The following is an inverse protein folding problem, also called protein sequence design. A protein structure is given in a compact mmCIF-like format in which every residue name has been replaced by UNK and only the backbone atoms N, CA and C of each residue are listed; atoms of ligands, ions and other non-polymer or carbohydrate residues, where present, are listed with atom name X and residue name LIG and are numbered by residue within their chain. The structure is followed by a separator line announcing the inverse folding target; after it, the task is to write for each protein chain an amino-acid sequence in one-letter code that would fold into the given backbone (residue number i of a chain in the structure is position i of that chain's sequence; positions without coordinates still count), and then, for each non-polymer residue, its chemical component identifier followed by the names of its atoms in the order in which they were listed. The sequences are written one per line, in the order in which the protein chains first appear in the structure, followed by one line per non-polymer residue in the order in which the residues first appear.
data_IF_743908910255
#
_entry.id   IF_743908910255
#
_cell.length_a   1.000
_cell.length_b   1.000
_cell.length_c   1.000
_cell.angle_alpha   90.00
_cell.angle_beta   90.00
_cell.angle_gamma   90.00
#
_symmetry.space_group_name_H-M   'P 1'
#
loop_
_entity.id
_entity.type
_entity.pdbx_description
1 polymer ?
#
# COMPACT_ATOMS: atom_id res chain seq x y z
N UNK A 1 -0.94 -36.75 13.79
CA UNK A 1 -2.08 -36.15 13.85
C UNK A 1 -2.14 -34.68 13.22
N UNK A 2 -3.13 -34.40 12.73
CA UNK A 2 -3.17 -33.52 11.50
C UNK A 2 -2.69 -31.92 11.70
N UNK A 3 -1.99 -31.34 11.42
CA UNK A 3 -2.01 -29.97 11.28
C UNK A 3 -2.95 -28.65 10.78
N UNK A 4 -3.91 -29.72 9.71
CA UNK A 4 -4.54 -28.83 8.45
C UNK A 4 -5.56 -28.24 9.17
N UNK A 5 -6.04 -27.75 10.50
CA UNK A 5 -7.19 -27.04 10.74
C UNK A 5 -7.41 -25.91 11.34
N UNK A 6 -5.73 -25.05 11.04
CA UNK A 6 -6.20 -24.02 11.40
C UNK A 6 -5.79 -22.54 10.40
N UNK A 7 -5.85 -23.05 8.91
CA UNK A 7 -6.21 -22.54 8.28
C UNK A 7 -6.95 -22.23 7.79
N UNK A 8 -8.54 -23.26 8.17
CA UNK A 8 -9.68 -23.29 7.63
C UNK A 8 -10.46 -22.39 8.97
N UNK A 9 -9.71 -22.57 9.54
CA UNK A 9 -10.74 -21.24 10.95
C UNK A 9 -9.98 -19.74 10.57
N UNK A 10 -8.82 -19.67 10.03
CA UNK A 10 -8.51 -18.78 9.57
C UNK A 10 -9.40 -17.87 8.61
N UNK A 11 -9.61 -18.93 7.51
CA UNK A 11 -10.44 -18.54 5.90
C UNK A 11 -12.31 -18.09 6.69
N UNK A 12 -12.50 -18.93 7.96
CA UNK A 12 -13.85 -18.81 8.21
C UNK A 12 -14.29 -17.02 8.58
N UNK A 13 -13.12 -17.17 9.84
CA UNK A 13 -13.34 -15.40 10.35
C UNK A 13 -12.61 -14.64 9.52
N UNK A 14 -11.96 -14.47 8.12
CA UNK A 14 -11.79 -13.82 7.43
C UNK A 14 -13.03 -13.59 6.44
N UNK A 15 -13.96 -14.73 5.94
CA UNK A 15 -15.02 -14.60 5.36
C UNK A 15 -15.99 -14.07 6.21
N UNK A 16 -16.12 -14.12 7.35
CA UNK A 16 -16.98 -13.90 8.89
C UNK A 16 -17.11 -11.92 9.45
N UNK A 17 -15.49 -11.51 9.30
CA UNK A 17 -15.45 -10.46 9.28
C UNK A 17 -15.81 -9.34 8.26
N UNK A 18 -14.98 -10.12 6.69
CA UNK A 18 -15.71 -9.24 5.70
C UNK A 18 -16.84 -9.15 5.41
N UNK A 19 -17.83 -10.26 5.76
CA UNK A 19 -19.24 -10.40 5.60
C UNK A 19 -19.88 -9.62 6.78
N UNK A 20 -19.43 -9.48 8.34
CA UNK A 20 -19.86 -8.90 9.02
C UNK A 20 -19.48 -6.87 8.77
N UNK A 21 -18.20 -6.48 7.85
CA UNK A 21 -18.00 -5.19 7.35
C UNK A 21 -18.69 -4.89 6.31
N UNK A 22 -19.39 -5.89 5.40
CA UNK A 22 -20.13 -5.93 4.22
C UNK A 22 -22.06 -4.94 4.41
N UNK A 23 -22.06 -6.15 5.77
CA UNK A 23 -23.19 -5.65 6.26
C UNK A 23 -23.63 -4.20 7.22
N UNK A 24 -22.21 -4.05 8.04
CA UNK A 24 -21.74 -2.71 9.29
C UNK A 24 -21.38 -1.94 8.21
N UNK A 25 -21.37 -1.89 6.83
CA UNK A 25 -20.76 -0.23 5.93
C UNK A 25 -22.28 0.29 6.10
N UNK A 26 -21.82 1.68 7.03
CA UNK A 26 -23.01 2.57 6.71
C UNK A 26 -23.39 2.72 5.19
N UNK A 27 -24.87 3.07 5.73
CA UNK A 27 -25.06 3.81 4.10
C UNK A 27 -24.02 4.93 3.93
N UNK A 28 -23.31 5.09 3.04
CA UNK A 28 -22.44 6.08 2.83
C UNK A 28 -22.84 7.14 2.68
N UNK A 29 -22.84 8.08 3.97
CA UNK A 29 -23.37 8.89 4.40
C UNK A 29 -22.41 10.19 3.96
N UNK A 30 -23.16 11.48 2.95
CA UNK A 30 -22.18 12.55 3.12
C UNK A 30 -22.53 13.06 3.95
N UNK A 31 -21.02 13.99 4.57
CA UNK A 31 -21.47 14.92 5.63
C UNK A 31 -21.52 15.98 4.73
N UNK A 32 -23.42 15.80 5.62
CA UNK A 32 -24.20 17.42 5.42
C UNK A 32 -24.40 17.65 4.19
N UNK A 33 -23.92 16.88 3.11
CA UNK A 33 -24.11 16.89 1.69
C UNK A 33 -23.10 17.51 0.56
N UNK A 34 -21.75 17.51 0.87
CA UNK A 34 -20.68 17.88 0.45
C UNK A 34 -20.79 17.43 -1.22
N UNK A 35 -20.18 18.21 -2.06
CA UNK A 35 -20.11 18.08 -3.48
C UNK A 35 -19.01 17.50 -3.92
N UNK A 36 -18.44 17.09 -2.66
CA UNK A 36 -17.22 15.93 -3.10
C UNK A 36 -17.43 14.56 -2.75
N UNK A 37 -18.22 14.12 -2.48
CA UNK A 37 -19.22 12.97 -1.99
C UNK A 37 -19.99 12.47 -2.85
N UNK A 38 -20.42 10.82 -3.27
CA UNK A 38 -20.69 10.08 -4.93
C UNK A 38 -21.51 9.46 -3.32
N UNK A 39 -21.99 9.96 -2.38
CA UNK A 39 -23.11 9.48 -1.50
C UNK A 39 -24.21 9.64 -2.29
N UNK A 40 -25.74 9.12 -2.14
CA UNK A 40 -27.35 8.97 -2.43
C UNK A 40 -27.62 10.36 -1.78
N UNK A 41 -26.59 10.98 -0.61
CA UNK A 41 -27.04 12.20 0.02
C UNK A 41 -25.86 13.24 -0.29
N UNK A 42 -24.96 12.95 -1.05
CA UNK A 42 -24.11 13.51 -1.59
C UNK A 42 -24.29 14.66 -3.15
N UNK A 43 -23.23 15.34 -2.84
CA UNK A 43 -23.63 16.68 -4.09
C UNK A 43 -22.50 16.72 -5.20
N UNK A 44 -21.74 15.40 -5.63
CA UNK A 44 -21.11 15.39 -6.44
C UNK A 44 -21.75 15.59 -7.76
N UNK A 45 -23.06 14.59 -8.53
CA UNK A 45 -23.45 15.08 -9.09
C UNK A 45 -24.09 16.36 -9.36
N UNK A 46 -23.99 17.24 -8.51
CA UNK A 46 -24.38 18.50 -9.13
C UNK A 46 -23.42 19.56 -9.69
N UNK A 47 -22.12 19.30 -9.20
CA UNK A 47 -21.10 19.99 -9.52
C UNK A 47 -20.61 19.33 -11.15
N UNK A 48 -21.17 18.04 -11.46
CA UNK A 48 -21.08 17.39 -13.11
C UNK A 48 -21.98 17.72 -13.48
N UNK A 49 -23.03 17.99 -12.81
CA UNK A 49 -24.38 18.24 -14.21
C UNK A 49 -24.10 20.07 -14.44
N UNK A 50 -23.47 20.81 -13.57
CA UNK A 50 -22.97 21.88 -14.25
C UNK A 50 -22.24 22.15 -14.92
N UNK A 51 -21.05 21.24 -15.03
CA UNK A 51 -20.21 21.23 -15.81
C UNK A 51 -20.45 20.83 -16.83
N UNK A 52 -21.30 19.94 -17.48
CA UNK A 52 -22.01 19.34 -18.29
C UNK A 52 -22.79 20.07 -18.96
N UNK A 53 -23.71 21.11 -18.35
CA UNK A 53 -24.32 22.35 -19.14
C UNK A 53 -23.17 22.87 -19.47
N UNK A 54 -21.87 23.54 -19.22
CA UNK A 54 -21.43 24.21 -19.74
C UNK A 54 -20.86 25.52 -18.75
N UNK A 55 -21.01 25.26 -17.61
CA UNK A 55 -20.65 26.03 -16.21
C UNK A 55 -19.00 25.57 -15.84
N UNK A 56 -18.06 26.90 -15.60
CA UNK A 56 -17.05 26.88 -14.82
C UNK A 56 -17.52 26.29 -13.60
N UNK A 57 -16.98 25.15 -13.10
CA UNK A 57 -17.39 24.98 -11.32
C UNK A 57 -16.08 25.03 -10.65
N UNK A 58 -16.52 25.69 -9.39
CA UNK A 58 -15.14 25.94 -8.64
C UNK A 58 -16.00 25.41 -6.85
N UNK A 59 -14.99 24.89 -6.03
CA UNK A 59 -15.06 24.79 -4.90
C UNK A 59 -14.45 25.53 -4.26
N UNK A 60 -14.91 26.55 -3.32
CA UNK A 60 -14.11 27.52 -2.16
C UNK A 60 -13.41 26.14 -0.79
N UNK A 61 -12.57 26.27 -1.01
CA UNK A 61 -11.62 25.43 0.56
C UNK A 61 -10.59 26.34 0.86
N UNK A 62 -10.33 25.89 1.98
CA UNK A 62 -9.26 26.70 3.22
C UNK A 62 -9.35 27.64 3.16
N UNK A 63 -9.75 28.69 2.67
CA UNK A 63 -10.67 30.20 2.74
C UNK A 63 -11.69 30.75 2.46
N UNK A 64 -12.51 31.66 2.97
CA UNK A 64 -13.71 31.86 2.28
C UNK A 64 -13.96 33.14 1.50
N UNK A 65 -14.01 32.75 0.32
CA UNK A 65 -14.27 34.20 -0.97
C UNK A 65 -15.20 33.94 -1.37
N UNK A 66 -15.87 35.48 -1.72
CA UNK A 66 -17.27 35.42 -2.02
C UNK A 66 -17.00 35.33 -3.56
N UNK A 67 -17.72 34.63 -4.56
CA UNK A 67 -17.87 34.52 -5.74
C UNK A 67 -17.64 35.25 -6.76
N UNK A 68 -16.90 35.76 -7.89
CA UNK A 68 -17.42 36.50 -9.40
C UNK A 68 -19.07 37.13 -9.75
N UNK A 69 -19.25 38.20 -9.73
CA UNK A 69 -20.03 38.48 -9.70
C UNK A 69 -21.03 38.23 -11.01
N UNK A 70 -22.73 37.75 -11.01
CA UNK A 70 -23.68 37.56 -11.31
C UNK A 70 -22.69 36.08 -12.00
N UNK A 71 -22.62 35.01 -10.50
CA UNK A 71 -22.49 33.83 -10.58
C UNK A 71 -23.19 33.15 -9.63
N UNK A 72 -22.86 31.69 -9.65
CA UNK A 72 -24.06 31.49 -8.68
C UNK A 72 -23.10 30.31 -7.72
N UNK A 73 -24.08 30.18 -6.26
CA UNK A 73 -23.19 29.47 -5.56
C UNK A 73 -24.14 28.71 -4.27
N UNK A 74 -23.52 27.68 -4.00
CA UNK A 74 -24.29 26.51 -3.54
C UNK A 74 -23.79 26.39 -2.18
N UNK A 75 -24.89 26.70 -1.44
CA UNK A 75 -24.22 26.35 0.25
C UNK A 75 -25.43 25.32 1.42
N UNK A 76 -24.90 24.04 0.66
CA UNK A 76 -25.28 22.83 1.49
C UNK A 76 -25.23 23.01 2.83
N UNK A 77 -25.96 22.02 3.70
CA UNK A 77 -25.53 22.14 5.01
C UNK A 77 -24.39 22.45 5.92
N UNK A 78 -24.23 23.50 6.40
CA UNK A 78 -22.63 23.92 7.13
C UNK A 78 -22.59 23.54 8.01
N UNK A 79 -21.12 22.43 8.09
CA UNK A 79 -20.69 21.62 9.59
C UNK A 79 -19.82 22.70 9.87
N UNK A 80 -19.29 23.63 9.70
CA UNK A 80 -18.58 24.83 10.46
C UNK A 80 -19.59 26.17 10.21
N UNK A 81 -19.68 26.72 11.57
CA UNK A 81 -20.65 28.04 11.68
C UNK A 81 -19.63 29.11 10.55
N UNK A 82 -20.62 29.64 9.86
CA UNK A 82 -20.01 31.31 9.46
C UNK A 82 -20.55 32.06 10.34
N UNK A 83 -19.45 32.96 10.36
CA UNK A 83 -19.26 34.31 11.07
C UNK A 83 -20.00 35.07 10.54
N UNK A 84 -20.30 36.51 11.30
CA UNK A 84 -21.55 37.49 10.87
C UNK A 84 -20.74 38.15 9.71
N UNK A 85 -19.67 38.36 9.85
CA UNK A 85 -18.88 39.22 8.73
C UNK A 85 -18.77 38.48 7.31
N UNK A 86 -18.88 36.89 7.48
CA UNK A 86 -18.64 36.01 6.08
C UNK A 86 -20.42 36.06 5.75
N UNK A 87 -21.25 35.62 6.46
CA UNK A 87 -22.65 36.10 6.32
C UNK A 87 -22.88 37.50 5.90
N UNK A 88 -22.32 38.61 6.00
CA UNK A 88 -22.92 39.87 5.27
C UNK A 88 -21.53 39.72 4.11
N UNK A 89 -20.69 39.53 4.25
CA UNK A 89 -20.23 39.40 2.61
C UNK A 89 -20.86 38.87 1.16
N UNK A 90 -21.55 37.48 1.77
CA UNK A 90 -22.24 36.85 1.31
C UNK A 90 -23.75 37.54 0.84
N UNK A 91 -23.97 37.77 1.43
CA UNK A 91 -25.50 38.94 1.48
C UNK A 91 -24.71 40.28 0.71
N UNK A 92 -23.96 40.64 0.50
CA UNK A 92 -23.52 41.88 -0.26
C UNK A 92 -23.23 41.26 -1.44
N UNK A 93 -22.53 40.53 -1.58
CA UNK A 93 -22.33 39.91 -2.94
C UNK A 93 -23.40 39.43 -3.49
N UNK A 94 -24.45 38.92 -2.91
CA UNK A 94 -26.05 38.49 -4.16
C UNK A 94 -26.26 39.90 -4.23
N UNK A 95 -26.29 41.09 -3.40
CA UNK A 95 -27.05 42.13 -3.28
C UNK A 95 -26.85 43.02 -4.57
N UNK A 96 -25.61 43.35 -4.53
CA UNK A 96 -24.67 44.38 -4.92
C UNK A 96 -23.74 43.85 -6.24
N UNK A 97 -23.85 42.65 -6.40
CA UNK A 97 -22.38 42.00 -7.54
C UNK A 97 -23.75 41.12 -8.26
N UNK A 98 -24.87 41.01 -8.31
CA UNK A 98 -25.93 39.92 -8.77
C UNK A 98 -25.48 38.53 -9.08
N UNK A 99 -25.23 38.34 -7.31
CA UNK A 99 -25.09 36.79 -7.17
C UNK A 99 -26.63 35.83 -7.28
N UNK A 100 -26.40 34.71 -7.54
CA UNK A 100 -27.63 33.55 -7.42
C UNK A 100 -26.77 32.94 -5.61
N UNK A 101 -27.32 32.33 -5.12
CA UNK A 101 -27.26 31.76 -3.67
C UNK A 101 -28.26 31.07 -3.65
N UNK A 102 -28.09 29.71 -3.61
CA UNK A 102 -28.99 28.20 -3.28
C UNK A 102 -28.40 28.32 -2.17
N UNK A 103 -29.10 28.13 -1.30
CA UNK A 103 -28.85 27.75 0.04
C UNK A 103 -29.81 26.49 0.48
N UNK A 104 -29.49 25.57 0.45
CA UNK A 104 -29.99 24.34 0.60
C UNK A 104 -29.63 24.05 2.37
N UNK A 105 -30.20 23.50 3.34
CA UNK A 105 -30.00 23.42 4.52
C UNK A 105 -30.93 23.32 5.69
N UNK A 106 -30.54 21.70 6.26
CA UNK A 106 -32.03 21.00 6.91
C UNK A 106 -32.10 22.02 7.97
N UNK A 107 -31.15 22.63 9.04
CA UNK A 107 -31.25 23.22 10.47
C UNK A 107 -31.27 24.75 9.97
N UNK A 108 -29.88 25.12 8.76
CA UNK A 108 -29.45 26.03 8.31
C UNK A 108 -28.72 26.51 9.75
N UNK A 109 -28.39 27.70 9.18
CA UNK A 109 -26.54 28.45 9.89
C UNK A 109 -27.30 29.49 10.59
N UNK A 110 -27.04 29.91 11.76
CA UNK A 110 -27.49 30.96 12.45
C UNK A 110 -26.97 32.52 11.94
N UNK A 111 -26.00 32.71 11.76
CA UNK A 111 -25.30 34.09 11.09
C UNK A 111 -25.62 34.43 9.70
N UNK A 112 -25.84 32.81 8.91
CA UNK A 112 -26.68 33.02 7.31
C UNK A 112 -28.31 33.56 7.74
N UNK A 113 -28.62 33.15 8.36
CA UNK A 113 -30.01 32.41 8.78
C UNK A 113 -30.51 34.00 8.67
N UNK A 114 -30.04 35.07 10.21
CA UNK A 114 -30.15 35.77 10.53
C UNK A 114 -29.44 37.26 9.08
N UNK A 115 -28.78 37.05 8.59
CA UNK A 115 -27.82 37.80 7.41
C UNK A 115 -29.21 38.24 6.67
N UNK A 116 -29.55 36.94 5.94
CA UNK A 116 -30.29 36.54 4.79
C UNK A 116 -31.55 36.94 5.04
N UNK A 117 -31.90 36.95 6.34
CA UNK A 117 -33.83 37.54 7.06
C UNK A 117 -34.36 35.89 6.80
N UNK A 118 -34.05 34.71 7.08
CA UNK A 118 -34.52 33.19 6.55
C UNK A 118 -34.91 33.04 8.28
N UNK A 119 -36.16 32.94 8.39
CA UNK A 119 -36.97 32.23 9.85
C UNK A 119 -37.69 31.11 9.50
N UNK A 120 -37.69 29.82 9.51
CA UNK A 120 -37.95 28.61 10.15
C UNK A 120 -38.99 28.55 11.22
N UNK A 121 -39.46 27.08 11.02
CA UNK A 121 -40.63 27.23 12.05
C UNK A 121 -39.64 26.42 13.03
N UNK A 122 -40.65 26.47 14.46
CA UNK A 122 -39.73 25.40 15.69
C UNK A 122 -40.68 23.63 15.10
N UNK A 123 -39.84 22.68 14.93
CA UNK A 123 -40.37 21.46 14.78
C UNK A 123 -40.36 21.09 13.26
N UNK A 124 -40.40 19.72 13.49
CA UNK A 124 -40.43 19.28 11.84
C UNK A 124 -41.65 19.09 11.72
N UNK A 125 -41.89 19.07 10.11
CA UNK A 125 -43.10 18.20 9.16
C UNK A 125 -43.00 17.50 8.05
N UNK A 126 -43.74 16.96 7.77
CA UNK A 126 -43.50 15.74 6.92
C UNK A 126 -43.05 16.07 5.26
N UNK A 127 -42.28 15.40 5.27
CA UNK A 127 -41.59 15.76 3.67
C UNK A 127 -41.94 14.88 2.27
N UNK A 128 -41.16 14.37 1.22
CA UNK A 128 -40.59 12.85 0.92
C UNK A 128 -40.86 13.86 -0.29
N UNK A 129 -42.20 14.39 -1.18
CA UNK A 129 -42.77 15.25 -2.05
C UNK A 129 -43.16 16.51 -1.65
N UNK A 130 -42.83 17.48 -2.86
CA UNK A 130 -42.62 18.97 -2.78
C UNK A 130 -43.64 18.79 -3.89
N UNK A 131 -44.25 20.02 -3.73
CA UNK A 131 -45.12 20.92 -4.99
C UNK A 131 -44.72 21.96 -5.50
N UNK A 132 -44.54 22.44 -6.40
CA UNK A 132 -44.09 23.60 -7.06
C UNK A 132 -44.88 24.14 -6.90
N UNK A 133 -45.26 25.45 -6.63
CA UNK A 133 -46.11 26.37 -6.30
C UNK A 133 -45.84 27.56 -7.21
N UNK A 134 -44.44 27.66 -7.51
CA UNK A 134 -43.92 29.11 -8.52
C UNK A 134 -43.86 28.65 -9.68
N UNK A 135 -44.49 30.01 -10.72
CA UNK A 135 -44.92 30.17 -12.15
C UNK A 135 -43.26 29.89 -12.93
N UNK A 136 -42.24 30.34 -11.97
CA UNK A 136 -41.08 30.75 -12.73
C UNK A 136 -40.43 29.51 -12.76
N UNK A 137 -40.73 28.10 -12.36
CA UNK A 137 -40.26 26.70 -12.17
C UNK A 137 -40.44 26.30 -13.39
N UNK A 138 -39.98 26.38 -14.94
CA UNK A 138 -40.94 25.99 -16.32
C UNK A 138 -40.54 24.77 -16.21
N UNK A 139 -41.53 23.66 -15.90
CA UNK A 139 -41.73 22.35 -15.77
C UNK A 139 -41.32 21.58 -14.96
N UNK A 140 -41.34 22.09 -13.74
CA UNK A 140 -41.17 21.83 -12.72
C UNK A 140 -42.60 21.72 -11.80
N UNK A 141 -43.04 20.39 -11.62
CA UNK A 141 -44.67 20.21 -11.26
C UNK A 141 -44.10 19.84 -9.54
N UNK A 142 -43.50 18.78 -9.48
CA UNK A 142 -43.12 18.31 -8.16
C UNK A 142 -41.62 17.58 -8.08
N UNK A 143 -40.89 18.04 -6.49
CA UNK A 143 -39.42 17.47 -6.47
C UNK A 143 -39.94 16.37 -5.46
N UNK A 144 -39.20 15.78 -5.29
CA UNK A 144 -38.64 15.02 -3.87
C UNK A 144 -37.76 15.01 -3.02
N UNK A 145 -37.93 14.96 -1.94
CA UNK A 145 -36.65 14.85 -0.69
C UNK A 145 -36.58 13.68 0.11
N UNK A 146 -36.23 14.34 1.55
CA UNK A 146 -36.58 13.44 2.48
C UNK A 146 -37.20 13.71 3.90
N UNK A 147 -37.77 12.88 4.31
CA UNK A 147 -38.90 12.18 4.83
C UNK A 147 -39.31 13.25 6.16
N UNK A 148 -38.63 14.09 6.34
CA UNK A 148 -38.73 15.42 7.38
C UNK A 148 -38.08 16.74 7.06
N UNK A 149 -38.72 17.95 7.39
CA UNK A 149 -38.09 19.05 7.27
C UNK A 149 -38.09 20.19 8.19
N UNK A 150 -37.20 21.03 8.20
CA UNK A 150 -37.93 22.45 9.57
C UNK A 150 -38.49 23.05 8.32
N UNK A 151 -39.58 23.49 8.57
CA UNK A 151 -40.18 24.64 7.22
C UNK A 151 -39.95 25.69 7.90
N UNK A 152 -39.74 26.47 6.62
CA UNK A 152 -39.36 27.85 5.96
C UNK A 152 -40.95 28.64 6.86
N UNK A 153 -40.41 29.65 7.19
CA UNK A 153 -41.42 30.54 7.91
C UNK A 153 -41.48 32.02 6.88
N UNK A 154 -41.69 32.35 5.68
CA UNK A 154 -41.64 33.11 4.61
C UNK A 154 -42.23 34.51 5.03
N UNK A 155 -41.50 35.62 4.80
CA UNK A 155 -42.38 37.15 4.86
C UNK A 155 -43.12 37.69 3.27
N UNK A 156 -43.56 38.47 3.57
CA UNK A 156 -44.56 38.93 2.10
C UNK A 156 -43.23 39.10 0.93
N UNK A 157 -42.09 39.23 1.44
CA UNK A 157 -41.14 39.59 -0.09
C UNK A 157 -40.44 38.25 0.04
N UNK A 158 -40.87 37.03 0.21
CA UNK A 158 -40.28 35.94 0.03
C UNK A 158 -41.10 35.16 -0.36
N UNK A 159 -40.82 34.66 -1.76
CA UNK A 159 -41.88 33.76 -2.80
C UNK A 159 -41.66 32.39 -2.90
N UNK A 160 -42.46 31.87 -2.05
CA UNK A 160 -42.55 30.04 -2.13
C UNK A 160 -42.40 29.71 -3.44
N UNK A 161 -41.50 28.59 -3.61
CA UNK A 161 -41.47 28.02 -4.41
C UNK A 161 -41.56 26.31 -4.69
N UNK A 162 -41.95 25.63 -3.45
CA UNK A 162 -41.92 24.58 -3.00
C UNK A 162 -42.81 23.92 -1.96
N UNK A 163 -44.14 23.36 -1.91
CA UNK A 163 -44.30 23.68 -0.65
C UNK A 163 -44.51 21.72 0.05
N UNK A 164 -44.56 21.26 1.44
CA UNK A 164 -44.97 20.22 1.47
C UNK A 164 -46.69 19.82 1.20
N UNK A 165 -47.21 18.50 1.29
CA UNK A 165 -48.37 17.83 1.12
C UNK A 165 -49.18 18.83 2.12
N UNK A 166 -48.69 18.82 3.21
CA UNK A 166 -49.52 19.67 4.63
C UNK A 166 -49.37 21.37 4.43
N UNK A 167 -48.86 22.07 3.32
CA UNK A 167 -48.84 23.24 3.12
C UNK A 167 -47.67 24.24 3.24
N UNK A 168 -47.14 23.31 4.52
CA UNK A 168 -45.33 24.12 4.98
C UNK A 168 -44.77 24.46 3.63
N UNK A 169 -44.02 25.34 3.57
CA UNK A 169 -42.68 25.91 3.09
C UNK A 169 -41.71 25.49 3.03
N UNK A 170 -41.13 24.87 1.72
CA UNK A 170 -39.73 23.73 1.76
C UNK A 170 -39.14 24.61 1.01
N UNK A 171 -39.36 25.54 0.27
CA UNK A 171 -38.55 26.60 -0.62
C UNK A 171 -38.68 27.48 -1.17
N UNK A 172 -38.14 28.69 -0.90
CA UNK A 172 -38.58 30.60 -1.53
C UNK A 172 -37.22 30.64 -2.43
N UNK A 173 -37.66 31.59 -3.15
CA UNK A 173 -36.80 32.68 -3.78
C UNK A 173 -37.58 34.38 -3.32
N UNK A 174 -36.32 34.73 -3.14
CA UNK A 174 -35.95 35.94 -2.59
C UNK A 174 -35.23 37.11 -3.63
N UNK A 175 -35.66 38.28 -3.80
CA UNK A 175 -34.79 39.18 -4.85
C UNK A 175 -33.95 39.84 -3.25
N UNK A 176 -33.03 40.34 -3.69
CA UNK A 176 -31.92 41.07 -3.02
C UNK A 176 -30.99 41.89 -3.91
N UNK A 177 -31.56 42.70 -3.59
CA UNK A 177 -30.69 44.22 -4.28
C UNK A 177 -30.64 43.69 -5.93
N UNK A 178 -30.04 43.39 -6.48
CA UNK A 178 -30.09 42.86 -8.14
C UNK A 178 -29.82 41.56 -8.24
N UNK A 179 -29.52 40.39 -6.91
CA UNK A 179 -29.28 39.40 -7.03
C UNK A 179 -30.47 38.84 -6.44
N UNK A 180 -30.52 37.09 -6.39
CA UNK A 180 -31.34 36.05 -5.64
C UNK A 180 -30.84 35.34 -4.73
N UNK A 181 -31.55 35.00 -3.79
CA UNK A 181 -31.58 33.99 -3.10
C UNK A 181 -32.66 32.89 -2.79
N UNK A 182 -32.08 32.01 -3.01
CA UNK A 182 -32.78 30.55 -2.80
C UNK A 182 -32.98 30.06 -1.68
N UNK A 183 -33.50 29.43 -1.25
CA UNK A 183 -33.70 29.00 0.28
C UNK A 183 -34.57 27.48 0.16
N UNK A 184 -33.37 26.89 0.45
CA UNK A 184 -34.21 25.33 0.37
C UNK A 184 -34.00 24.39 2.06
N UNK A 185 -35.37 24.23 2.58
CA UNK A 185 -35.63 23.25 3.86
C UNK A 185 -34.92 21.84 3.83
N UNK A 186 -34.95 21.42 2.40
CA UNK A 186 -34.05 19.97 2.17
C UNK A 186 -33.02 19.81 0.91
N UNK A 187 -31.90 19.98 1.51
CA UNK A 187 -30.75 19.80 0.64
C UNK A 187 -31.02 18.27 -0.43
N UNK A 188 -31.81 17.69 0.07
CA UNK A 188 -31.88 15.97 -0.68
C UNK A 188 -31.84 16.15 -1.75
N UNK A 189 -33.41 17.82 -1.82
CA UNK A 189 -34.07 17.61 -2.92
C UNK A 189 -32.62 17.89 -4.36
N UNK A 190 -31.38 18.13 -4.23
CA UNK A 190 -30.53 18.50 -4.62
C UNK A 190 -29.32 17.43 -5.13
N UNK A 191 -29.61 16.18 -4.25
CA UNK A 191 -28.65 15.32 -4.08
C UNK A 191 -28.50 14.25 -4.60
N UNK A 192 -27.70 13.59 -5.15
CA UNK A 192 -27.01 12.41 -5.81
C UNK A 192 -28.08 11.89 -6.15
N UNK A 193 -29.19 10.84 -5.25
CA UNK A 193 -30.04 10.04 -5.21
C UNK A 193 -31.14 10.69 -5.31
N UNK A 194 -31.52 11.93 -5.61
CA UNK A 194 -32.36 12.29 -6.06
C UNK A 194 -32.74 13.33 -7.58
N UNK A 195 -32.00 13.91 -7.68
CA UNK A 195 -31.72 14.51 -9.30
C UNK A 195 -32.56 13.39 -10.28
N UNK A 196 -32.71 12.41 -10.34
CA UNK A 196 -33.38 11.34 -11.27
C UNK A 196 -34.81 11.06 -10.85
N UNK A 197 -35.42 12.15 -9.56
CA UNK A 197 -36.59 11.83 -8.89
C UNK A 197 -37.33 13.05 -9.30
N UNK A 198 -38.38 12.55 -9.70
CA UNK A 198 -39.59 13.25 -9.98
C UNK A 198 -38.98 14.67 -11.01
N UNK A 199 -39.39 15.68 -10.85
CA UNK A 199 -38.71 17.15 -11.51
C UNK A 199 -37.37 17.63 -10.78
N UNK A 200 -36.70 16.99 -9.92
CA UNK A 200 -35.59 17.54 -9.55
C UNK A 200 -34.13 17.96 -10.11
N UNK A 201 -34.48 17.14 -11.36
CA UNK A 201 -33.26 17.28 -12.41
C UNK A 201 -33.63 18.36 -12.96
N UNK A 202 -34.64 18.89 -13.62
CA UNK A 202 -34.88 20.22 -14.28
C UNK A 202 -35.33 20.95 -12.98
N UNK A 203 -35.55 21.12 -11.99
CA UNK A 203 -35.27 22.32 -10.93
C UNK A 203 -33.61 22.55 -10.76
N UNK A 204 -33.00 21.31 -10.65
CA UNK A 204 -31.74 22.24 -10.88
C UNK A 204 -30.82 22.62 -11.98
N UNK A 205 -31.33 21.90 -12.83
CA UNK A 205 -31.02 22.84 -14.62
C UNK A 205 -31.93 24.59 -14.57
N UNK A 206 -32.71 24.69 -13.83
CA UNK A 206 -33.49 25.93 -14.19
C UNK A 206 -32.70 27.08 -13.08
N UNK A 207 -32.28 26.24 -11.87
CA UNK A 207 -31.67 27.20 -10.84
C UNK A 207 -30.50 27.64 -11.58
N UNK A 208 -29.38 26.38 -11.85
CA UNK A 208 -28.16 27.07 -12.66
C UNK A 208 -28.32 27.88 -13.83
N UNK A 209 -29.29 27.60 -14.60
CA UNK A 209 -29.23 28.93 -15.56
C UNK A 209 -29.85 29.69 -15.77
N UNK A 210 -30.74 30.06 -14.28
CA UNK A 210 -31.37 31.57 -13.50
C UNK A 210 -30.33 32.66 -13.78
N UNK A 211 -28.56 32.42 -13.75
CA UNK A 211 -27.68 33.28 -13.57
C UNK A 211 -27.28 33.15 -15.44
N UNK A 212 -28.11 32.91 -16.43
CA UNK A 212 -27.28 33.25 -17.24
C UNK A 212 -26.38 31.84 -18.56
N UNK A 213 -26.26 32.08 -19.20
CA UNK A 213 -25.38 30.87 -19.68
C UNK A 213 -24.07 31.03 -19.36
N UNK A 214 -23.50 29.94 -19.30
CA UNK A 214 -21.84 30.06 -18.75
C UNK A 214 -21.39 30.85 -17.40
N UNK A 215 -22.46 31.08 -16.61
CA UNK A 215 -22.10 31.67 -15.25
C UNK A 215 -21.20 30.91 -14.62
N UNK A 216 -20.34 31.48 -13.98
CA UNK A 216 -19.67 30.34 -13.24
C UNK A 216 -20.47 29.87 -11.85
N UNK A 217 -20.10 28.52 -11.46
CA UNK A 217 -20.84 27.70 -10.41
C UNK A 217 -19.94 27.26 -9.14
N UNK A 218 -19.86 28.06 -8.64
CA UNK A 218 -18.93 27.89 -6.81
C UNK A 218 -20.26 27.00 -6.11
N UNK A 219 -19.29 25.84 -4.76
CA UNK A 219 -19.68 25.37 -3.79
C UNK A 219 -19.01 25.22 -3.00
N UNK A 220 -19.88 25.93 -1.92
CA UNK A 220 -18.89 26.57 -0.24
C UNK A 220 -18.71 25.18 0.37
N UNK A 221 -17.18 25.02 0.17
CA UNK A 221 -16.62 23.29 1.12
C UNK A 221 -16.12 23.90 1.64
N UNK A 222 -15.75 25.44 1.92
CA UNK A 222 -15.18 25.65 3.32
C UNK A 222 -15.82 25.53 4.77
N UNK A 223 -17.13 25.48 4.67
CA UNK A 223 -18.11 25.36 5.96
C UNK A 223 -18.27 24.13 6.57
N UNK A 224 -17.87 23.05 4.89
CA UNK A 224 -18.12 21.37 4.78
C UNK A 224 -16.91 21.40 6.08
N UNK A 225 -15.72 21.88 6.43
CA UNK A 225 -15.58 21.14 7.18
C UNK A 225 -13.77 20.55 6.53
N UNK A 226 -13.93 20.89 5.38
CA UNK A 226 -12.66 20.94 4.46
C UNK A 226 -11.69 21.48 4.38
N UNK A 227 -10.80 22.01 5.59
CA UNK A 227 -9.61 22.32 6.12
C UNK A 227 -8.96 21.89 5.58
N UNK A 228 -7.40 22.69 4.86
CA UNK A 228 -6.52 21.83 4.43
C UNK A 228 -5.74 20.15 5.22
N UNK A 229 -6.07 20.12 6.72
CA UNK A 229 -5.66 19.38 7.28
C UNK A 229 -6.77 17.86 6.61
N UNK A 230 -7.76 17.96 6.05
CA UNK A 230 -8.34 16.35 5.47
C UNK A 230 -6.89 15.97 4.04
N UNK A 231 -6.26 16.78 3.78
CA UNK A 231 -5.24 16.52 2.83
C UNK A 231 -3.50 15.89 3.26
N UNK A 232 -4.10 15.73 4.88
CA UNK A 232 -2.82 15.40 5.64
C UNK A 232 -2.47 13.59 4.93
N UNK A 233 -1.43 13.16 4.80
CA UNK A 233 -0.72 11.80 4.41
C UNK A 233 -1.42 9.95 5.04
N UNK A 234 -2.44 10.75 6.25
CA UNK A 234 -3.20 9.82 6.57
C UNK A 234 -4.35 9.70 6.63
N UNK A 235 -5.18 10.83 5.64
CA UNK A 235 -6.87 10.86 5.67
C UNK A 235 -7.05 9.65 4.65
N UNK A 236 -6.19 9.16 3.30
CA UNK A 236 -6.38 8.22 2.43
C UNK A 236 -6.07 7.13 3.30
N UNK A 237 -6.23 6.70 4.60
CA UNK A 237 -6.34 5.08 4.97
C UNK A 237 -8.28 4.93 5.59
N UNK A 238 -8.38 6.17 5.72
CA UNK A 238 -9.91 6.25 5.92
C UNK A 238 -10.92 5.96 4.60
N UNK A 239 -10.28 6.25 3.45
CA UNK A 239 -10.56 5.96 2.36
C UNK A 239 -11.02 4.77 1.69
N UNK A 240 -11.76 4.08 0.99
CA UNK A 240 -12.21 2.69 0.89
C UNK A 240 -10.62 1.90 -0.10
N UNK A 241 -10.50 2.68 -0.56
CA UNK A 241 -9.72 1.91 -1.15
C UNK A 241 -8.11 2.37 -0.84
N UNK A 242 -7.81 3.16 0.03
CA UNK A 242 -6.70 3.18 1.55
C UNK A 242 -6.80 1.89 2.17
N UNK A 243 -7.99 1.71 2.93
CA UNK A 243 -8.53 0.47 3.51
C UNK A 243 -7.97 -0.96 2.68
N UNK A 244 -7.98 -1.42 1.49
CA UNK A 244 -7.86 -2.18 0.65
C UNK A 244 -6.46 -2.35 0.66
N UNK A 245 -5.63 -0.99 0.13
CA UNK A 245 -4.07 -1.23 0.26
C UNK A 245 -3.68 -1.11 1.32
N UNK A 246 -4.06 -1.25 2.55
CA UNK A 246 -3.69 -1.55 4.62
C UNK A 246 -3.62 -3.02 4.40
N UNK A 247 -4.92 -3.34 3.76
CA UNK A 247 -5.34 -5.07 3.91
C UNK A 247 -3.89 -5.78 2.80
N UNK A 248 -3.84 -5.35 1.57
CA UNK A 248 -3.12 -5.84 0.85
C UNK A 248 -1.33 -5.78 1.41
N UNK A 249 -1.36 -4.99 2.23
CA UNK A 249 0.18 -5.07 2.76
C UNK A 249 -0.59 -5.73 4.70
N UNK A 250 -1.30 -5.71 4.99
CA UNK A 250 -0.99 -7.19 6.07
C UNK A 250 -1.21 -8.18 5.66
N UNK A 251 -2.13 -8.43 4.47
CA UNK A 251 -2.09 -10.21 3.56
C UNK A 251 -0.29 -10.71 2.96
N UNK A 252 0.44 -9.48 2.55
CA UNK A 252 1.63 -9.58 2.09
C UNK A 252 2.57 -9.76 3.38
N UNK A 253 2.31 -9.10 4.79
CA UNK A 253 3.25 -9.55 5.72
C UNK A 253 3.03 -10.96 6.03
N UNK A 254 1.84 -11.58 6.51
CA UNK A 254 1.32 -12.25 6.69
C UNK A 254 1.47 -14.15 5.72
N UNK A 255 1.71 -13.47 4.35
CA UNK A 255 1.95 -14.22 3.50
C UNK A 255 4.02 -14.40 3.54
N UNK A 256 4.34 -13.57 4.05
CA UNK A 256 5.86 -13.47 4.29
C UNK A 256 6.21 -14.48 5.16
N UNK A 257 5.29 -14.02 6.64
CA UNK A 257 5.61 -15.04 8.04
C UNK A 257 5.16 -16.24 7.85
N UNK A 258 4.44 -16.50 6.75
CA UNK A 258 4.43 -18.00 6.49
C UNK A 258 5.09 -18.44 5.41
N UNK A 259 5.47 -17.99 4.57
CA UNK A 259 6.54 -18.38 4.11
C UNK A 259 7.91 -18.68 4.44
N UNK A 260 8.22 -17.73 5.52
CA UNK A 260 9.06 -17.88 6.42
C UNK A 260 9.11 -19.14 7.51
N UNK A 261 8.14 -19.78 7.58
CA UNK A 261 8.15 -21.47 8.79
C UNK A 261 7.91 -22.18 7.72
N UNK A 262 9.19 -23.13 7.90
CA UNK A 262 9.66 -24.52 6.97
C UNK A 262 8.26 -25.11 7.48
N UNK A 263 7.65 -25.60 6.12
CA UNK A 263 6.70 -26.72 6.45
C UNK A 263 7.41 -27.74 5.61
N UNK A 264 8.33 -28.74 6.59
CA UNK A 264 8.89 -30.06 6.09
C UNK A 264 9.81 -30.28 7.08
N UNK A 265 9.66 -31.94 7.32
CA UNK A 265 10.52 -32.13 8.31
C UNK A 265 11.72 -32.39 8.03
N UNK A 266 12.58 -31.71 8.73
CA UNK A 266 14.00 -32.19 8.96
C UNK A 266 14.57 -33.58 8.30
N UNK A 267 15.52 -33.72 6.84
CA UNK A 267 15.73 -34.88 6.27
C UNK A 267 17.15 -34.45 7.08
N UNK A 268 17.36 -35.53 7.73
CA UNK A 268 18.84 -35.85 8.21
C UNK A 268 19.33 -36.36 6.97
N UNK A 269 20.67 -35.67 6.73
CA UNK A 269 21.50 -36.06 5.42
C UNK A 269 21.89 -37.77 6.13
N UNK A 270 21.99 -38.38 5.42
CA UNK A 270 22.64 -39.93 5.23
C UNK A 270 24.02 -39.66 5.78
N UNK A 271 24.48 -40.13 6.67
CA UNK A 271 26.12 -40.26 7.43
C UNK A 271 26.62 -40.40 6.24
N UNK A 272 27.78 -39.88 5.99
CA UNK A 272 28.79 -39.94 4.96
C UNK A 272 29.72 -41.64 4.95
N UNK A 273 29.40 -42.69 4.63
CA UNK A 273 30.19 -43.16 4.49
C UNK A 273 31.49 -43.16 3.88
N UNK A 274 32.55 -43.89 5.33
CA UNK A 274 33.86 -43.91 5.51
C UNK A 274 34.22 -44.16 3.72
N UNK A 275 34.71 -42.89 3.15
CA UNK A 275 35.69 -42.81 1.92
C UNK A 275 36.98 -43.84 1.90
N UNK A 276 36.71 -44.73 1.09
CA UNK A 276 38.08 -45.97 0.71
C UNK A 276 39.58 -45.12 0.76
N UNK A 277 40.84 -45.57 1.46
CA UNK A 277 41.35 -44.43 1.31
C UNK A 277 42.10 -44.28 0.16
N UNK A 278 41.66 -45.13 -0.92
CA UNK A 278 42.32 -45.29 -2.29
C UNK A 278 41.78 -44.23 -3.14
N UNK A 279 40.72 -43.79 -3.26
CA UNK A 279 40.14 -42.10 -3.37
C UNK A 279 41.01 -41.37 -3.11
N UNK A 280 41.45 -41.05 -1.90
CA UNK A 280 42.12 -39.92 -1.01
C UNK A 280 43.43 -39.77 -1.52
N UNK A 281 44.51 -40.92 -1.85
CA UNK A 281 45.24 -41.01 -2.74
C UNK A 281 45.31 -40.96 -3.59
N UNK A 282 44.58 -41.10 -4.60
CA UNK A 282 44.28 -40.64 -6.29
C UNK A 282 43.56 -39.04 -6.34
N UNK A 283 43.21 -38.43 -5.16
CA UNK A 283 42.73 -36.89 -5.40
C UNK A 283 43.84 -36.38 -4.65
N UNK A 284 44.59 -36.73 -3.98
CA UNK A 284 46.21 -35.94 -3.22
C UNK A 284 46.74 -36.05 -4.62
N UNK A 285 47.25 -36.98 -5.29
CA UNK A 285 48.30 -37.48 -6.47
C UNK A 285 47.56 -36.45 -7.92
N UNK A 286 46.70 -36.27 -7.72
CA UNK A 286 45.82 -35.50 -8.74
C UNK A 286 46.09 -34.16 -8.48
N UNK A 287 45.95 -33.57 -7.37
CA UNK A 287 46.46 -32.39 -6.40
C UNK A 287 47.44 -32.01 -6.91
N UNK A 288 48.52 -32.61 -6.52
CA UNK A 288 50.13 -32.63 -7.00
C UNK A 288 50.64 -32.64 -8.05
N UNK A 289 49.80 -33.17 -8.80
CA UNK A 289 50.12 -33.27 -10.69
C UNK A 289 49.87 -31.67 -11.14
N UNK A 290 48.96 -31.29 -11.02
CA UNK A 290 47.79 -29.82 -11.15
C UNK A 290 48.91 -28.91 -10.94
N UNK A 291 49.15 -29.28 -9.47
CA UNK A 291 50.01 -27.84 -8.85
C UNK A 291 51.64 -27.85 -9.33
N UNK A 292 51.93 -28.86 -10.34
CA UNK A 292 53.37 -29.31 -10.59
C UNK A 292 54.61 -29.75 -9.05
N UNK A 293 53.66 -29.68 -8.20
CA UNK A 293 54.72 -29.25 -7.21
C UNK A 293 55.58 -30.36 -6.83
N UNK A 294 56.47 -30.87 -7.93
CA UNK A 294 57.59 -32.00 -8.04
C UNK A 294 58.28 -32.38 -7.11
N UNK A 295 58.92 -31.42 -6.60
CA UNK A 295 59.83 -31.41 -5.41
C UNK A 295 59.08 -31.65 -4.03
N UNK A 296 58.06 -30.69 -3.50
CA UNK A 296 57.33 -31.32 -2.53
C UNK A 296 56.83 -32.91 -2.52
N UNK A 297 56.04 -33.94 -3.79
CA UNK A 297 55.95 -34.88 -3.89
C UNK A 297 57.75 -35.60 -3.51
N UNK A 298 58.33 -35.41 -3.93
CA UNK A 298 59.79 -36.18 -3.76
C UNK A 298 59.92 -35.96 -2.15
N UNK A 299 59.86 -35.02 -1.92
CA UNK A 299 60.03 -34.46 0.13
C UNK A 299 58.97 -35.70 0.38
N UNK A 300 57.88 -35.75 0.54
CA UNK A 300 57.10 -36.39 1.05
C UNK A 300 57.10 -37.86 0.72
N UNK A 301 57.13 -38.49 -0.32
CA UNK A 301 58.27 -39.89 -0.54
C UNK A 301 58.84 -40.22 0.16
N UNK A 302 60.24 -39.17 0.48
CA UNK A 302 61.39 -39.73 0.81
C UNK A 302 61.06 -39.92 2.55
N UNK A 303 60.46 -38.91 3.00
CA UNK A 303 59.99 -38.98 4.47
C UNK A 303 59.25 -40.38 4.54
N UNK A 304 58.50 -40.56 3.72
CA UNK A 304 57.60 -42.34 3.89
C UNK A 304 58.58 -43.41 3.71
N UNK A 305 59.53 -43.33 3.16
CA UNK A 305 60.43 -44.13 2.82
C UNK A 305 61.07 -44.27 4.18
N UNK A 306 61.36 -43.41 4.82
CA UNK A 306 62.71 -42.49 6.20
C UNK A 306 61.46 -43.85 7.13
N UNK A 307 60.33 -43.38 7.19
CA UNK A 307 59.38 -43.86 7.95
C UNK A 307 59.24 -45.72 8.18
N UNK A 308 58.83 -46.36 6.54
CA UNK A 308 58.97 -47.53 6.06
C UNK A 308 60.39 -48.58 6.51
N UNK A 309 61.49 -47.50 6.51
CA UNK A 309 63.25 -48.28 6.45
C UNK A 309 63.08 -48.16 8.15
N UNK A 310 62.88 -47.00 8.88
CA UNK A 310 62.85 -47.52 10.37
C UNK A 310 61.85 -48.62 11.16
N UNK A 311 60.44 -48.54 10.68
CA UNK A 311 59.52 -49.59 10.75
C UNK A 311 59.52 -50.42 10.65
N UNK A 312 60.47 -50.62 9.46
CA UNK A 312 61.24 -52.52 9.21
C UNK A 312 62.61 -52.73 9.74
N UNK A 313 63.43 -52.21 10.05
CA UNK A 313 64.53 -51.55 10.85
C UNK A 313 64.24 -51.67 12.07
N UNK A 314 63.29 -51.70 12.41
CA UNK A 314 63.05 -51.44 14.26
C UNK A 314 64.50 -50.14 14.43
N UNK A 315 64.02 -49.03 14.07
CA UNK A 315 64.95 -47.97 14.15
C UNK A 315 64.17 -46.79 14.50
N UNK A 316 64.24 -46.13 15.83
CA UNK A 316 63.21 -44.86 16.08
C UNK A 316 63.55 -43.73 14.92
N UNK A 317 62.74 -43.19 14.22
CA UNK A 317 62.87 -42.21 13.08
C UNK A 317 63.25 -40.88 13.40
N UNK A 318 63.39 -40.58 14.95
CA UNK A 318 63.36 -39.61 15.65
C UNK A 318 64.29 -39.76 16.82
N UNK A 319 65.66 -38.97 17.18
CA UNK A 319 65.95 -37.57 16.00
C UNK A 319 66.91 -38.18 14.61
N UNK A 320 66.25 -37.68 13.91
CA UNK A 320 66.69 -38.20 12.26
C UNK A 320 68.17 -38.13 12.29
N UNK A 321 69.26 -37.65 12.72
CA UNK A 321 70.37 -38.02 12.69
C UNK A 321 71.05 -39.24 13.57
N UNK A 322 70.24 -39.73 14.55
CA UNK A 322 70.46 -41.13 15.35
C UNK A 322 69.81 -42.20 14.01
N UNK A 323 68.50 -41.67 13.54
CA UNK A 323 68.06 -42.75 12.48
C UNK A 323 69.41 -43.30 11.37
N UNK A 324 70.04 -42.34 11.10
CA UNK A 324 70.99 -42.56 10.12
C UNK A 324 72.12 -42.76 10.61
N UNK A 325 72.55 -43.00 11.50
CA UNK A 325 73.92 -42.92 11.95
C UNK A 325 73.55 -44.73 12.64
N UNK A 326 72.41 -45.03 12.99
CA UNK A 326 72.12 -46.25 13.22
C UNK A 326 71.67 -47.09 12.09
N UNK A 327 71.11 -46.64 10.89
CA UNK A 327 70.93 -47.18 9.90
C UNK A 327 72.05 -47.44 8.91
N UNK A 328 73.14 -46.77 8.78
CA UNK A 328 74.82 -47.14 8.60
C UNK A 328 75.15 -48.04 9.00
N UNK A 329 74.73 -48.70 10.73
CA UNK A 329 75.52 -49.64 10.77
C UNK A 329 74.97 -50.65 10.91
N UNK A 330 73.78 -50.76 10.87
CA UNK A 330 72.51 -52.05 10.71
C UNK A 330 72.28 -52.38 9.37
N UNK A 331 72.26 -51.34 8.64
CA UNK A 331 71.90 -52.08 6.94
C UNK A 331 73.04 -50.75 6.21
N UNK A 332 73.84 -51.06 5.78
CA UNK A 332 75.15 -50.18 4.88
C UNK A 332 74.64 -49.99 3.75
N UNK A 333 73.99 -50.82 2.93
CA UNK A 333 73.76 -50.86 1.27
C UNK A 333 72.73 -50.46 1.21
N UNK A 334 71.30 -50.45 2.70
CA UNK A 334 70.19 -49.50 2.46
C UNK A 334 70.32 -47.89 2.72
N UNK A 335 71.25 -47.84 3.50
CA UNK A 335 71.68 -45.90 3.92
C UNK A 335 72.62 -45.22 2.09
N UNK A 336 72.99 -46.22 1.81
CA UNK A 336 73.87 -46.01 0.94
C UNK A 336 73.13 -45.53 -0.34
N UNK A 337 72.14 -46.20 -0.59
CA UNK A 337 70.99 -46.27 -1.63
C UNK A 337 69.80 -45.04 -1.24
N UNK A 338 69.74 -45.12 0.06
CA UNK A 338 68.56 -44.26 0.48
C UNK A 338 69.16 -42.81 0.34
N UNK A 339 70.93 -42.86 1.26
CA UNK A 339 70.87 -41.16 0.95
C UNK A 339 71.60 -40.74 -0.37
N UNK A 340 71.98 -41.54 -1.08
CA UNK A 340 71.95 -41.15 -2.64
C UNK A 340 71.11 -40.49 -3.74
N UNK A 341 69.75 -41.15 -3.15
CA UNK A 341 68.33 -40.91 -3.82
C UNK A 341 68.17 -39.30 -2.58
N UNK A 342 68.41 -39.45 -1.76
CA UNK A 342 67.79 -38.08 -0.86
C UNK A 342 68.62 -36.83 -1.42
N UNK A 343 69.99 -37.61 -1.60
CA UNK A 343 70.91 -35.81 -2.55
C UNK A 343 70.45 -35.61 -3.71
N UNK A 344 69.70 -36.65 -4.93
CA UNK A 344 69.27 -36.06 -5.90
C UNK A 344 67.92 -36.04 -5.70
N UNK A 345 67.08 -35.82 -5.13
CA UNK A 345 65.69 -35.31 -5.02
C UNK A 345 65.29 -34.06 -5.01
N UNK A 346 66.27 -32.94 -5.20
CA UNK A 346 66.17 -31.40 -6.11
C UNK A 346 66.27 -31.58 -7.50
N UNK A 347 67.61 -32.50 -7.51
CA UNK A 347 67.49 -32.58 -9.48
C UNK A 347 66.61 -33.05 -10.27
N UNK A 348 66.19 -34.59 -9.47
CA UNK A 348 65.27 -35.32 -9.90
C UNK A 348 63.97 -34.53 -10.09
N UNK A 349 63.72 -33.80 -9.18
CA UNK A 349 62.44 -33.06 -9.41
C UNK A 349 62.17 -31.70 -10.39
N UNK A 350 63.32 -31.86 -11.48
CA UNK A 350 63.71 -30.89 -12.50
C UNK A 350 62.58 -31.48 -14.19
N UNK A 351 62.49 -32.80 -14.04
CA UNK A 351 61.82 -33.34 -15.02
C UNK A 351 60.48 -34.38 -14.76
N UNK A 352 59.62 -34.94 -15.40
CA UNK A 352 58.06 -35.60 -14.83
C UNK A 352 59.07 -37.28 -14.98
N UNK A 353 59.86 -37.74 -15.60
CA UNK A 353 60.61 -38.94 -16.22
C UNK A 353 61.71 -39.32 -15.04
N UNK A 354 62.45 -38.27 -14.27
CA UNK A 354 63.47 -38.38 -13.30
C UNK A 354 62.72 -38.38 -11.75
N UNK A 355 61.37 -37.49 -12.00
CA UNK A 355 60.70 -37.58 -11.02
C UNK A 355 60.08 -39.12 -10.42
N UNK A 356 59.14 -39.89 -11.82
CA UNK A 356 59.07 -40.84 -11.64
C UNK A 356 59.95 -42.32 -11.26
N UNK A 357 61.26 -42.39 -11.98
CA UNK A 357 62.64 -42.81 -11.56
C UNK A 357 62.87 -42.63 -10.19
N UNK A 358 63.11 -41.28 -9.35
CA UNK A 358 63.39 -41.22 -7.81
C UNK A 358 61.97 -41.87 -7.03
N UNK A 359 60.84 -41.69 -7.43
CA UNK A 359 59.39 -42.37 -6.80
C UNK A 359 59.98 -43.79 -6.61
N UNK A 360 60.05 -44.55 -8.44
CA UNK A 360 60.28 -45.92 -7.72
C UNK A 360 61.42 -46.68 -6.89
N UNK A 361 62.86 -45.88 -7.15
CA UNK A 361 63.62 -46.22 -5.80
C UNK A 361 63.57 -46.22 -5.13
N UNK A 362 63.04 -44.71 -4.32
CA UNK A 362 62.28 -44.51 -2.82
C UNK A 362 60.91 -46.16 -2.29
N UNK A 363 60.38 -46.30 -3.98
CA UNK A 363 59.30 -47.32 -3.22
C UNK A 363 60.11 -48.78 -3.38
N UNK A 364 61.13 -49.12 -3.84
CA UNK A 364 61.72 -49.95 -3.97
C UNK A 364 62.38 -50.23 -2.83
N UNK A 365 63.18 -49.15 -2.18
CA UNK A 365 63.94 -49.06 -1.07
C UNK A 365 63.09 -49.16 0.23
N UNK A 366 61.66 -48.87 -0.26
CA UNK A 366 60.58 -48.93 1.51
C UNK A 366 59.85 -50.43 1.20
N UNK A 367 59.76 -50.79 0.02
CA UNK A 367 58.92 -51.97 -0.14
C UNK A 367 59.98 -53.19 -0.96
N UNK A 368 61.39 -53.59 -0.61
CA UNK A 368 62.15 -54.27 -1.13
C UNK A 368 60.92 -55.68 -1.47
N UNK A 369 61.08 -56.26 -2.90
CA UNK A 369 60.43 -57.42 -3.09
C UNK A 369 61.30 -58.62 -2.95
N UNK A 370 60.47 -59.32 -2.27
CA UNK A 370 61.24 -60.86 -1.65
C UNK A 370 61.11 -61.75 -2.34
N UNK A 371 62.48 -61.69 -3.02
CA UNK A 371 62.79 -62.33 -4.74
C UNK A 371 63.13 -62.15 -5.29
N UNK A 372 64.81 -61.77 -5.51
CA UNK A 372 65.83 -61.16 -6.67
C UNK A 372 66.93 -62.00 -5.86
N UNK A 373 67.51 -62.42 -6.75
CA UNK A 373 68.97 -63.69 -6.42
C UNK A 373 69.76 -62.54 -6.76
N UNK A 374 71.21 -62.21 -5.88
CA UNK A 374 72.40 -61.83 -5.83
C UNK A 374 72.85 -61.49 -7.15
#
# INVERSE_FOLDING_TARGET
MRPARGWIVAAVLAILLAAAIYFLQPHADSPEHSSSSDAANGASAVLLFAEAMGHQTSQVTGSFDTPSPFSVMFVFTPTSPYTADEADRLRQWVRDSGGLLIYASEQGDPELDRSLGVSRFDGFAGGGRYAATAPTLAGVTAVSGGDAIVPLDPSATQVPLLRTPDGFVAGYVQQLGIGHVVVLADPLVLCNGYLEKADNGVLLADLISASGAGAAVTFDEYHHGLTASDFAPQSWITTPWGAALLWLLVAVFFGLVLRGRRFGPLVGRPAEVARSDAEWSVAVGQLLRRSSARAVTLGLLATATERAVASRTGLPLQPRERFWNALWVRAPEVAGELAEVENSLFAASASEGQLLQAARRLHDIAHPVTGKPR
#
